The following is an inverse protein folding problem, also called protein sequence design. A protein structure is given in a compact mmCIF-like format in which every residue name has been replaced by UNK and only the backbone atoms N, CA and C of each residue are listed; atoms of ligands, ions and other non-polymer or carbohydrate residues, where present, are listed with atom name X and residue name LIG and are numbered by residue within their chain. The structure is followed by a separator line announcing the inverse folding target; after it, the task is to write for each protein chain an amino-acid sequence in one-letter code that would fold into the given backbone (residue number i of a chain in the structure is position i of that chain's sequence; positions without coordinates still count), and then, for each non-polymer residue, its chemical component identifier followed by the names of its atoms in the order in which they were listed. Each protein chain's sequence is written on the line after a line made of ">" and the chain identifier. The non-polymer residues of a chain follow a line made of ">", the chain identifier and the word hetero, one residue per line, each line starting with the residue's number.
data_IF_322925631263
#
_entry.id   IF_322925631263
#
_cell.length_a   1.000
_cell.length_b   1.000
_cell.length_c   1.000
_cell.angle_alpha   90.00
_cell.angle_beta   90.00
_cell.angle_gamma   90.00
#
_symmetry.space_group_name_H-M   'P 1'
#
loop_
_entity.id
_entity.type
_entity.pdbx_description
1 polymer ?
#
# COMPACT_ATOMS: atom_id res chain seq x y z
N UNK A 1 -14.40 29.75 64.39
CA UNK A 1 -12.60 30.02 62.91
C UNK A 1 -13.34 28.43 62.44
N UNK A 2 -14.09 28.62 61.18
CA UNK A 2 -13.90 27.04 60.09
C UNK A 2 -14.43 28.12 58.86
N UNK A 3 -13.41 27.86 58.10
CA UNK A 3 -13.67 28.49 56.80
C UNK A 3 -13.59 27.69 55.46
N UNK A 4 -14.56 27.47 55.14
CA UNK A 4 -15.22 26.95 53.49
C UNK A 4 -15.66 27.16 52.60
N UNK A 5 -14.37 28.49 51.53
CA UNK A 5 -14.20 28.71 50.65
C UNK A 5 -14.44 27.99 49.57
N UNK A 6 -15.49 27.25 48.72
CA UNK A 6 -15.80 26.37 47.87
C UNK A 6 -15.24 27.19 46.46
N UNK A 7 -14.04 26.55 46.31
CA UNK A 7 -13.42 27.23 45.13
C UNK A 7 -14.44 26.02 43.76
N UNK A 8 -15.04 27.04 43.21
CA UNK A 8 -16.24 26.14 42.20
C UNK A 8 -15.24 25.83 41.17
N UNK A 9 -14.93 24.42 40.97
CA UNK A 9 -14.04 24.73 39.23
C UNK A 9 -15.00 24.58 38.10
N UNK A 10 -14.33 25.33 36.80
CA UNK A 10 -14.56 25.78 35.77
C UNK A 10 -14.56 24.33 35.03
N UNK A 11 -15.49 23.91 34.22
CA UNK A 11 -15.31 22.63 33.37
C UNK A 11 -14.31 22.92 32.14
N UNK A 12 -13.14 22.25 32.13
CA UNK A 12 -12.33 22.54 31.34
C UNK A 12 -13.06 21.44 29.90
N UNK A 13 -13.14 21.57 28.96
CA UNK A 13 -13.61 21.49 28.07
C UNK A 13 -12.61 20.57 26.98
N UNK A 14 -12.01 19.67 27.74
CA UNK A 14 -10.90 18.43 27.23
C UNK A 14 -11.13 18.36 25.56
N UNK A 15 -10.60 19.57 24.93
CA UNK A 15 -10.69 18.87 23.33
C UNK A 15 -9.66 17.60 23.68
N UNK A 16 -11.04 16.60 22.63
CA UNK A 16 -10.20 15.24 22.62
C UNK A 16 -9.19 15.20 22.01
N UNK A 17 -7.67 15.24 21.87
CA UNK A 17 -6.61 15.00 21.13
C UNK A 17 -6.83 13.96 20.20
N UNK A 18 -7.45 14.05 19.34
CA UNK A 18 -6.78 13.21 17.86
C UNK A 18 -5.59 12.40 17.78
N UNK A 19 -4.44 13.27 18.55
CA UNK A 19 -3.10 12.75 18.19
C UNK A 19 -2.80 12.29 19.89
N UNK A 20 -1.93 11.42 19.65
CA UNK A 20 -1.01 10.67 18.48
C UNK A 20 -1.72 9.59 18.03
N UNK A 21 -3.19 8.68 18.68
CA UNK A 21 -3.85 7.63 18.56
C UNK A 21 -4.35 7.49 17.05
N UNK A 22 -4.68 8.42 16.30
CA UNK A 22 -5.28 8.78 14.94
C UNK A 22 -4.01 8.48 13.55
N UNK A 23 -2.64 9.17 14.09
CA UNK A 23 -1.54 8.78 13.20
C UNK A 23 -0.96 6.91 13.64
N UNK A 24 -0.95 6.84 14.72
CA UNK A 24 -0.70 5.92 14.64
C UNK A 24 -1.62 4.30 13.59
N UNK A 25 -2.90 4.41 14.00
CA UNK A 25 -3.61 3.76 13.05
C UNK A 25 -3.67 3.63 11.75
N UNK A 26 -2.84 5.26 10.68
CA UNK A 26 -2.80 4.77 9.79
C UNK A 26 -1.16 4.47 9.23
N UNK A 27 -0.09 4.57 10.66
CA UNK A 27 0.94 3.63 10.03
C UNK A 27 0.70 2.55 10.21
N UNK A 28 0.02 1.75 10.75
CA UNK A 28 -0.69 0.30 11.06
C UNK A 28 -1.01 -0.32 10.41
N UNK A 29 -1.35 0.24 9.21
CA UNK A 29 -2.25 0.30 8.25
C UNK A 29 -1.79 -0.35 7.44
N UNK A 30 -1.99 -1.89 6.80
CA UNK A 30 -1.43 -2.90 6.14
C UNK A 30 -2.04 -2.86 4.58
N UNK A 31 -1.72 -2.84 3.52
CA UNK A 31 -1.71 -3.63 2.68
C UNK A 31 -1.05 -5.35 2.17
N UNK A 32 -1.85 -6.33 2.60
CA UNK A 32 -0.75 -7.07 2.93
C UNK A 32 -0.08 -7.06 4.07
N UNK A 33 1.66 -7.54 3.70
CA UNK A 33 2.32 -7.33 4.45
C UNK A 33 2.96 -6.19 4.66
N UNK A 34 2.44 -5.10 3.54
CA UNK A 34 3.45 -3.71 3.50
C UNK A 34 2.63 -2.97 4.31
N UNK A 35 3.19 -2.30 4.18
CA UNK A 35 3.11 -0.80 5.76
C UNK A 35 1.89 0.30 4.50
N UNK A 36 1.25 0.87 5.04
CA UNK A 36 0.70 2.03 3.72
C UNK A 36 1.76 3.04 3.32
N UNK A 37 2.50 3.71 4.60
CA UNK A 37 3.28 4.81 4.04
C UNK A 37 4.37 4.21 3.04
N UNK A 38 5.17 2.65 3.72
CA UNK A 38 6.16 2.53 2.26
C UNK A 38 5.16 2.35 1.35
N UNK A 39 4.08 1.67 0.52
CA UNK A 39 3.17 0.91 -0.09
C UNK A 39 3.37 2.54 -1.09
N UNK A 40 2.98 3.54 -0.28
CA UNK A 40 2.88 4.81 -0.91
C UNK A 40 4.27 5.42 -1.84
N UNK A 41 5.01 5.06 -0.77
CA UNK A 41 6.83 5.69 -1.32
C UNK A 41 7.04 4.75 -2.95
N UNK A 42 6.68 3.54 -1.96
CA UNK A 42 6.89 2.26 -3.82
C UNK A 42 6.29 2.90 -5.05
N UNK A 43 4.78 3.14 -4.84
CA UNK A 43 4.45 3.80 -5.72
C UNK A 43 4.75 5.05 -6.19
N UNK A 44 5.32 5.85 -5.58
CA UNK A 44 5.50 6.95 -6.10
C UNK A 44 6.67 6.71 -6.79
N UNK A 45 7.89 6.44 -6.16
CA UNK A 45 9.17 6.17 -7.19
C UNK A 45 8.70 5.55 -8.13
N UNK A 46 7.77 4.55 -8.56
CA UNK A 46 7.52 3.47 -9.44
C UNK A 46 7.05 4.26 -10.55
N UNK A 47 5.93 5.18 -9.57
CA UNK A 47 5.20 5.89 -11.26
C UNK A 47 6.23 7.37 -11.63
N UNK A 48 7.19 8.04 -11.15
CA UNK A 48 8.18 9.01 -11.23
C UNK A 48 9.41 8.17 -11.92
N UNK A 49 9.65 6.97 -12.07
CA UNK A 49 10.93 6.43 -12.93
C UNK A 49 10.04 5.90 -14.22
N UNK A 50 8.98 5.82 -14.19
CA UNK A 50 8.35 5.46 -15.49
C UNK A 50 8.00 6.56 -16.54
N UNK A 51 8.09 7.42 -15.66
CA UNK A 51 7.85 9.00 -16.10
C UNK A 51 9.36 9.48 -17.14
N UNK A 52 10.24 9.07 -16.59
CA UNK A 52 11.74 9.51 -16.47
C UNK A 52 12.27 8.49 -17.25
N UNK A 53 11.58 7.23 -17.77
CA UNK A 53 12.02 6.29 -18.91
C UNK A 53 13.13 5.61 -18.25
N UNK A 54 13.83 6.10 -17.44
CA UNK A 54 15.22 5.47 -16.50
C UNK A 54 14.59 4.13 -15.42
N UNK A 55 13.72 3.49 -16.38
CA UNK A 55 13.85 2.25 -15.43
C UNK A 55 14.40 1.06 -15.98
N UNK A 56 15.66 1.32 -15.68
CA UNK A 56 16.63 -0.15 -15.27
C UNK A 56 16.55 -1.17 -14.90
N UNK A 57 17.03 -2.53 -15.16
CA UNK A 57 16.29 -3.77 -14.82
C UNK A 57 17.19 -4.38 -13.94
N UNK A 58 17.08 -3.31 -12.53
CA UNK A 58 17.92 -3.62 -11.42
C UNK A 58 16.78 -4.05 -10.68
N UNK A 59 17.39 -5.24 -9.79
CA UNK A 59 16.91 -6.05 -8.72
C UNK A 59 15.72 -5.18 -7.85
N UNK A 60 16.30 -3.75 -7.25
CA UNK A 60 15.17 -3.06 -6.28
C UNK A 60 14.56 -2.50 -6.97
N UNK A 61 14.42 -2.50 -8.39
CA UNK A 61 12.67 -2.17 -9.03
C UNK A 61 12.03 -3.33 -9.47
N UNK A 62 12.42 -4.15 -9.69
CA UNK A 62 11.62 -5.40 -9.85
C UNK A 62 10.79 -6.02 -9.01
N UNK A 63 11.65 -5.70 -7.50
CA UNK A 63 10.91 -5.90 -6.20
C UNK A 63 10.15 -5.47 -6.39
N UNK A 64 10.30 -3.81 -6.33
CA UNK A 64 9.06 -2.78 -6.11
C UNK A 64 7.59 -2.41 -7.13
N UNK A 65 8.31 -3.57 -8.12
CA UNK A 65 6.73 -4.19 -9.18
C UNK A 65 6.76 -5.19 -8.90
N UNK A 66 6.98 -5.99 -8.24
CA UNK A 66 6.53 -7.21 -7.66
C UNK A 66 5.80 -7.11 -6.02
N UNK A 67 5.83 -6.43 -5.33
CA UNK A 67 5.10 -5.95 -4.42
C UNK A 67 3.92 -5.09 -3.98
N UNK A 68 4.45 -4.40 -5.38
CA UNK A 68 3.16 -3.07 -5.69
C UNK A 68 2.21 -4.14 -6.54
N UNK A 69 2.54 -4.89 -7.67
CA UNK A 69 1.52 -5.27 -8.57
C UNK A 69 1.03 -7.11 -7.68
N UNK A 70 1.72 -7.50 -6.74
CA UNK A 70 1.13 -8.53 -6.48
C UNK A 70 0.43 -8.52 -5.15
N UNK A 71 1.32 -7.39 -4.09
CA UNK A 71 -0.06 -7.49 -2.73
C UNK A 71 -0.92 -6.21 -3.34
N UNK A 72 -1.14 -5.02 -4.33
CA UNK A 72 -2.01 -4.72 -4.56
C UNK A 72 -3.16 -5.90 -5.35
N UNK A 73 -2.85 -6.93 -6.42
CA UNK A 73 -3.63 -7.84 -6.77
C UNK A 73 -4.76 -8.52 -5.55
N UNK A 74 -3.91 -8.83 -4.80
CA UNK A 74 -3.92 -9.64 -3.78
C UNK A 74 -4.96 -9.22 -2.99
N UNK A 75 -4.69 -8.15 -2.51
CA UNK A 75 -5.69 -6.88 -1.53
C UNK A 75 -7.40 -6.68 -2.43
N UNK A 76 -7.10 -6.28 -3.82
CA UNK A 76 -8.52 -6.35 -4.96
C UNK A 76 -9.14 -7.94 -5.11
N UNK A 77 -8.10 -8.80 -4.64
CA UNK A 77 -9.04 -10.40 -4.61
C UNK A 77 -9.60 -10.75 -3.58
N UNK A 78 -8.80 -10.52 -2.14
CA UNK A 78 -9.51 -10.51 -0.94
C UNK A 78 -10.72 -9.51 -0.59
N UNK A 79 -10.82 -8.61 -1.54
CA UNK A 79 -11.93 -7.57 -1.38
C UNK A 79 -13.23 -7.90 -1.97
N UNK A 80 -13.44 -9.26 -2.85
CA UNK A 80 -14.34 -9.35 -3.83
C UNK A 80 -14.96 -11.03 -2.94
N UNK A 81 -16.10 -10.48 -2.35
CA UNK A 81 -16.79 -11.18 -1.56
C UNK A 81 -17.24 -12.66 -1.92
N UNK A 82 -17.42 -12.93 -3.22
CA UNK A 82 -17.75 -14.58 -4.18
C UNK A 82 -16.70 -15.12 -3.87
N UNK A 83 -15.21 -14.96 -4.33
CA UNK A 83 -14.29 -16.03 -4.63
C UNK A 83 -13.33 -15.78 -3.16
N UNK A 84 -13.89 -14.77 -2.59
CA UNK A 84 -12.44 -14.89 -0.61
C UNK A 84 -12.34 -16.57 -0.11
N UNK A 85 -13.46 -17.36 -0.05
CA UNK A 85 -13.26 -18.81 0.39
C UNK A 85 -12.58 -19.50 -0.30
N UNK A 86 -12.24 -19.47 -1.75
CA UNK A 86 -11.08 -20.18 -2.92
C UNK A 86 -9.71 -20.22 -2.57
N UNK A 87 -9.66 -18.87 -2.37
CA UNK A 87 -7.99 -18.27 -2.16
C UNK A 87 -7.93 -17.20 -3.75
N UNK A 88 -9.28 -16.56 -3.61
CA UNK A 88 -9.04 -15.47 -4.75
C UNK A 88 -8.33 -14.39 -4.51
N UNK A 89 -7.39 -13.77 -3.32
CA UNK A 89 -5.65 -13.07 -3.41
C UNK A 89 -4.97 -13.95 -4.38
N UNK A 90 -4.77 -15.19 -3.77
CA UNK A 90 -3.53 -15.39 -4.76
C UNK A 90 -3.92 -15.69 -6.44
N UNK A 91 -5.05 -16.06 -7.28
CA UNK A 91 -5.39 -16.11 -8.12
C UNK A 91 -5.33 -14.77 -8.84
N UNK A 92 -5.77 -13.86 -8.22
CA UNK A 92 -6.09 -12.02 -8.74
C UNK A 92 -4.61 -12.14 -8.86
N UNK A 93 -3.41 -12.39 -7.51
CA UNK A 93 -1.58 -11.68 -7.57
C UNK A 93 -1.10 -12.47 -8.75
N UNK A 94 -1.79 -14.12 -9.30
CA UNK A 94 -0.70 -14.27 -10.40
C UNK A 94 -1.80 -13.88 -11.69
N UNK A 95 -3.02 -14.22 -12.06
CA UNK A 95 -4.03 -13.86 -13.29
C UNK A 95 -4.09 -12.71 -14.00
N UNK A 96 -4.14 -11.53 -12.60
CA UNK A 96 -4.42 -10.05 -12.68
C UNK A 96 -3.62 -9.43 -13.51
N UNK A 97 -1.94 -9.60 -12.83
CA UNK A 97 -0.64 -9.01 -13.47
C UNK A 97 -0.53 -9.77 -14.78
N UNK A 98 -1.24 -10.90 -14.98
CA UNK A 98 -1.09 -11.46 -16.75
C UNK A 98 -1.72 -10.82 -17.25
N UNK A 99 -2.97 -10.76 -16.95
CA UNK A 99 -3.99 -10.02 -17.86
C UNK A 99 -3.61 -8.10 -18.32
N UNK A 100 -2.89 -7.85 -17.73
CA UNK A 100 -2.58 -6.56 -17.26
C UNK A 100 -1.57 -6.62 -18.64
N UNK A 101 -0.66 -7.38 -18.34
CA UNK A 101 0.09 -7.55 -19.48
C UNK A 101 -0.40 -7.95 -21.02
N UNK A 102 -1.30 -8.86 -21.14
CA UNK A 102 -1.77 -9.21 -22.31
C UNK A 102 -2.54 -7.99 -22.96
N UNK A 103 -3.34 -7.09 -22.15
CA UNK A 103 -4.40 -6.26 -22.04
C UNK A 103 -3.02 -5.35 -22.81
N UNK A 104 -2.04 -5.22 -22.44
CA UNK A 104 -1.05 -3.53 -22.96
C UNK A 104 -0.95 -2.28 -21.70
N UNK A 105 -1.94 -2.56 -21.07
CA UNK A 105 -2.31 -1.72 -19.71
C UNK A 105 -1.01 -1.07 -19.02
N UNK A 106 0.16 -2.45 -18.67
CA UNK A 106 0.99 -2.04 -18.07
C UNK A 106 1.93 -0.89 -19.15
N UNK A 107 2.65 -0.11 -18.52
CA UNK A 107 3.86 0.85 -19.57
C UNK A 107 4.75 -0.51 -19.84
N UNK A 108 5.05 0.27 -21.39
CA UNK A 108 6.16 -0.54 -22.05
C UNK A 108 7.53 -0.69 -21.18
N UNK A 109 8.03 0.61 -20.47
CA UNK A 109 9.16 0.28 -19.71
C UNK A 109 9.16 -0.59 -18.63
N UNK A 110 7.46 -0.85 -17.96
CA UNK A 110 7.96 -1.88 -16.92
C UNK A 110 7.92 -3.13 -17.94
N UNK A 111 6.97 -3.35 -18.28
CA UNK A 111 6.99 -5.09 -19.18
C UNK A 111 8.30 -5.06 -19.59
N UNK A 112 9.37 -4.55 -20.39
CA UNK A 112 10.46 -4.72 -20.90
C UNK A 112 11.29 -5.12 -19.60
N UNK A 113 11.37 -4.57 -18.74
CA UNK A 113 11.89 -4.78 -17.68
C UNK A 113 11.91 -6.18 -16.47
N UNK A 114 10.49 -6.82 -16.71
CA UNK A 114 9.65 -7.94 -16.42
C UNK A 114 10.38 -8.65 -16.67
N UNK A 115 10.80 -8.96 -18.41
CA UNK A 115 10.57 -9.22 -19.20
C UNK A 115 12.23 -9.86 -19.53
N UNK A 116 13.10 -8.79 -18.99
CA UNK A 116 14.41 -8.63 -18.92
C UNK A 116 14.77 -9.84 -17.53
N UNK A 117 14.31 -9.30 -16.59
CA UNK A 117 14.48 -9.85 -15.45
C UNK A 117 14.35 -11.31 -15.74
N UNK A 118 13.13 -11.42 -15.83
CA UNK A 118 12.57 -12.97 -16.05
C UNK A 118 13.62 -14.32 -16.61
N UNK A 119 14.05 -13.30 -17.95
CA UNK A 119 15.01 -14.25 -18.52
C UNK A 119 16.23 -14.70 -18.39
N UNK A 120 16.52 -13.65 -17.46
CA UNK A 120 18.19 -13.58 -16.74
C UNK A 120 18.62 -14.34 -15.94
N UNK A 121 17.25 -14.79 -15.04
CA UNK A 121 17.16 -15.75 -13.64
C UNK A 121 16.78 -17.28 -14.73
#
# INVERSE_FOLDING_TARGET
>A
MQQSASVSASPEVLHARWWPQGWWKIVDMRIGIVPIPVYVILVTLLVGFTYTGDIKGEISIMVAVLVIGGFTCAEIGKRTPVLRNIGAAAIFATFVPSALAYYKLLPPQIEKSVIEFTKYT
#
